data_IF_687757592876
#
_entry.id   IF_687757592876
#
_cell.length_a   1.000
_cell.length_b   1.000
_cell.length_c   1.000
_cell.angle_alpha   90.00
_cell.angle_beta   90.00
_cell.angle_gamma   90.00
#
_symmetry.space_group_name_H-M   'P 1'
#
loop_
_entity.id
_entity.type
_entity.pdbx_description
1 polymer ?
#
# COMPACT_ATOMS: atom_id res chain seq x y z
N UNK A 1 7.45 2.97 -6.74
CA UNK A 1 8.01 2.86 -5.36
C UNK A 1 8.72 4.04 -5.11
N UNK A 2 8.11 4.44 -4.12
CA UNK A 2 9.10 6.38 -3.55
C UNK A 2 9.55 5.86 -2.76
N UNK A 3 9.37 4.74 -2.06
CA UNK A 3 10.16 3.99 -0.57
C UNK A 3 10.48 2.86 -0.67
N UNK A 4 11.22 2.84 0.30
CA UNK A 4 12.63 1.42 0.33
C UNK A 4 11.53 0.89 1.55
N UNK A 5 11.26 -0.70 1.05
CA UNK A 5 11.00 -1.68 1.87
C UNK A 5 12.36 -2.41 1.85
N UNK A 6 12.41 -2.73 3.75
CA UNK A 6 13.69 -4.17 3.21
C UNK A 6 13.00 -5.51 3.40
N UNK A 7 13.88 -6.08 2.23
CA UNK A 7 13.23 -7.71 2.31
C UNK A 7 12.62 -7.34 0.94
N UNK A 8 12.10 -6.35 0.16
CA UNK A 8 11.52 -6.14 -1.13
C UNK A 8 11.65 -6.15 -2.47
N UNK A 9 12.97 -5.73 -2.07
CA UNK A 9 14.04 -6.48 -3.48
C UNK A 9 13.60 -5.66 -4.60
N UNK A 10 14.18 -6.92 -5.74
CA UNK A 10 13.35 -6.46 -7.35
C UNK A 10 12.13 -5.79 -7.05
N UNK A 11 11.19 -6.32 -6.14
CA UNK A 11 9.85 -6.08 -6.25
C UNK A 11 9.63 -4.51 -5.70
N UNK A 12 10.32 -3.56 -5.82
CA UNK A 12 10.40 -2.80 -5.14
C UNK A 12 10.50 -2.13 -6.49
N UNK A 13 11.66 -2.19 -7.25
CA UNK A 13 11.56 -1.93 -8.69
C UNK A 13 10.67 -1.88 -9.57
N UNK A 14 10.15 -3.37 -9.80
CA UNK A 14 8.85 -3.34 -10.50
C UNK A 14 7.80 -3.15 -9.98
N UNK A 15 7.32 -2.62 -8.73
CA UNK A 15 6.06 -1.47 -8.69
C UNK A 15 6.54 -0.17 -9.03
N UNK A 16 7.70 0.28 -8.99
CA UNK A 16 7.69 1.59 -9.65
C UNK A 16 7.77 1.69 -11.23
N UNK A 17 7.85 0.22 -11.97
CA UNK A 17 8.07 0.80 -13.41
C UNK A 17 6.45 0.08 -13.92
N UNK A 18 5.78 -0.06 -12.70
CA UNK A 18 4.06 -0.61 -13.12
C UNK A 18 3.54 0.45 -12.42
N UNK A 19 4.00 1.70 -11.85
CA UNK A 19 3.50 3.24 -11.32
C UNK A 19 3.91 3.74 -12.48
N UNK A 20 5.16 4.05 -13.04
CA UNK A 20 5.40 4.43 -14.26
C UNK A 20 4.22 4.06 -15.54
N UNK A 21 4.40 2.81 -15.80
CA UNK A 21 3.46 2.37 -16.91
C UNK A 21 2.01 2.58 -17.00
N UNK A 22 1.08 3.07 -15.59
CA UNK A 22 -0.44 3.38 -15.34
C UNK A 22 -0.33 4.73 -15.92
N UNK A 23 0.99 5.39 -15.40
CA UNK A 23 0.79 7.28 -15.90
C UNK A 23 0.50 7.12 -17.77
N UNK A 24 1.55 6.60 -18.13
CA UNK A 24 2.06 6.39 -19.71
C UNK A 24 0.43 5.75 -19.92
N UNK A 25 0.05 4.86 -19.66
CA UNK A 25 -1.19 4.38 -20.42
C UNK A 25 -2.21 5.15 -19.87
N UNK A 26 -2.56 5.63 -18.96
CA UNK A 26 -3.70 6.91 -18.70
C UNK A 26 -3.57 7.63 -19.71
N UNK A 27 -2.51 8.48 -19.82
CA UNK A 27 -2.28 9.18 -21.47
C UNK A 27 -2.96 8.57 -22.47
N UNK A 28 -2.50 7.43 -22.66
CA UNK A 28 -2.07 6.93 -24.00
C UNK A 28 -3.72 6.82 -24.32
N UNK A 29 -4.28 5.84 -23.85
CA UNK A 29 -5.76 5.24 -23.30
C UNK A 29 -6.92 6.76 -23.18
N UNK A 30 -6.44 7.37 -22.57
CA UNK A 30 -7.89 8.74 -22.01
C UNK A 30 -8.11 9.16 -23.19
N UNK A 31 -7.86 9.14 -24.16
CA UNK A 31 -8.72 9.68 -25.75
C UNK A 31 -9.41 8.77 -25.98
N UNK A 32 -9.75 7.57 -25.70
CA UNK A 32 -10.70 6.63 -26.15
C UNK A 32 -11.88 6.32 -24.86
N UNK A 33 -11.47 7.41 -23.41
CA UNK A 33 -12.78 7.50 -22.56
C UNK A 33 -12.16 5.96 -21.58
N UNK A 34 -11.28 5.87 -21.62
CA UNK A 34 -10.56 4.68 -20.79
C UNK A 34 -9.68 4.84 -20.24
N UNK A 35 -9.86 4.52 -18.75
CA UNK A 35 -8.99 5.09 -17.02
C UNK A 35 -7.80 3.91 -17.20
N UNK A 36 -7.14 4.37 -16.25
CA UNK A 36 -5.90 3.04 -15.89
C UNK A 36 -5.81 3.85 -15.12
N UNK A 37 -5.83 2.94 -13.46
CA UNK A 37 -5.06 3.45 -12.32
C UNK A 37 -4.79 2.50 -11.20
N UNK A 38 -4.05 2.62 -10.62
CA UNK A 38 -3.36 1.81 -9.27
C UNK A 38 -3.70 1.87 -8.13
N UNK A 39 -4.17 0.84 -7.44
CA UNK A 39 -4.30 0.42 -5.87
C UNK A 39 -2.66 0.09 -5.02
N UNK A 40 -2.31 1.10 -4.53
CA UNK A 40 -1.13 0.93 -3.52
C UNK A 40 -1.56 0.07 -1.87
N UNK A 41 -1.69 -0.90 -1.97
CA UNK A 41 -2.72 -1.94 -0.69
C UNK A 41 -1.39 -2.20 -0.05
N UNK A 42 -2.04 -1.89 1.79
CA UNK A 42 -1.08 -2.36 2.72
C UNK A 42 -1.16 -3.63 2.79
N UNK A 43 0.05 -4.01 3.33
CA UNK A 43 0.55 -5.81 3.82
C UNK A 43 -0.92 -6.00 4.12
N UNK A 44 -1.49 -7.62 3.76
CA UNK A 44 -2.28 -8.41 4.09
C UNK A 44 -2.36 -9.74 3.82
N UNK A 45 -3.21 -10.32 4.78
CA UNK A 45 -3.28 -11.79 4.85
C UNK A 45 -3.26 -12.63 3.33
N UNK A 46 -2.43 -12.77 2.86
CA UNK A 46 -2.70 -13.12 1.45
C UNK A 46 -1.76 -14.44 1.39
N UNK A 47 -2.20 -15.28 0.11
CA UNK A 47 -1.22 -16.77 0.05
C UNK A 47 0.22 -16.08 -0.73
N UNK A 48 0.07 -15.14 -0.89
CA UNK A 48 0.99 -14.37 -1.94
C UNK A 48 2.19 -13.54 -0.88
N UNK A 49 1.15 -12.59 -0.02
CA UNK A 49 1.94 -12.23 1.50
C UNK A 49 2.26 -12.94 2.11
N UNK A 50 2.11 -14.34 2.28
CA UNK A 50 2.71 -15.40 2.89
C UNK A 50 4.18 -15.92 2.94
N UNK A 51 4.53 -15.43 1.27
CA UNK A 51 5.50 -16.00 0.79
C UNK A 51 6.64 -15.51 0.82
N UNK A 52 6.73 -13.62 1.29
CA UNK A 52 7.52 -13.46 2.14
C UNK A 52 7.93 -13.23 3.63
N UNK A 53 9.73 -13.57 3.51
CA UNK A 53 9.90 -13.80 4.95
C UNK A 53 9.41 -13.00 6.16
N UNK A 54 9.27 -11.88 5.43
CA UNK A 54 8.82 -10.94 7.27
C UNK A 54 7.72 -10.53 7.42
N UNK A 55 6.73 -11.38 6.84
CA UNK A 55 5.54 -10.64 6.36
C UNK A 55 4.48 -10.41 7.60
N UNK A 56 4.93 -11.20 8.65
CA UNK A 56 4.05 -11.40 9.52
C UNK A 56 4.98 -9.78 10.42
N UNK A 57 6.08 -9.59 10.50
CA UNK A 57 6.68 -8.47 11.31
C UNK A 57 6.23 -6.99 10.34
N UNK A 58 5.94 -7.20 9.09
CA UNK A 58 5.51 -5.49 8.44
C UNK A 58 3.80 -5.94 9.07
N UNK A 59 3.11 -6.96 8.94
CA UNK A 59 1.79 -7.03 8.92
C UNK A 59 1.61 -6.18 10.51
N UNK A 60 1.69 -6.65 11.26
CA UNK A 60 2.21 -6.24 13.16
C UNK A 60 2.18 -5.06 12.67
N UNK A 61 3.79 -4.31 11.95
CA UNK A 61 4.49 -3.30 12.12
C UNK A 61 3.45 -2.05 11.54
N UNK A 62 2.91 -2.30 10.25
CA UNK A 62 1.91 -1.59 9.42
C UNK A 62 0.53 -1.39 10.57
N UNK A 63 -0.03 -2.29 11.13
CA UNK A 63 -1.07 -1.93 11.70
C UNK A 63 -0.73 -1.30 13.08
N UNK A 64 0.04 -1.15 13.27
CA UNK A 64 0.55 -0.54 15.21
C UNK A 64 0.74 0.50 14.20
N UNK A 65 1.70 1.33 13.57
CA UNK A 65 1.96 2.40 13.20
C UNK A 65 1.15 3.19 12.68
N UNK A 66 0.16 3.14 11.74
CA UNK A 66 -1.21 3.23 10.58
C UNK A 66 -1.63 4.28 11.64
N UNK A 67 -2.55 5.73 10.40
CA UNK A 67 -2.71 6.52 11.56
C UNK A 67 -4.05 5.62 11.93
N UNK A 68 -4.81 4.78 10.82
CA UNK A 68 -6.02 4.07 11.13
C UNK A 68 -5.29 2.81 12.14
N UNK A 69 -5.34 2.28 13.23
CA UNK A 69 -4.82 1.19 13.63
C UNK A 69 -5.26 0.23 13.45
N UNK A 70 -5.62 -0.47 12.51
CA UNK A 70 -6.60 -1.51 12.18
C UNK A 70 -5.74 -2.62 11.00
N UNK A 71 -5.99 -3.78 10.39
CA UNK A 71 -5.63 -4.42 9.45
C UNK A 71 -6.55 -4.00 8.19
N UNK A 72 -5.69 -3.88 7.34
CA UNK A 72 -6.18 -4.03 5.82
C UNK A 72 -7.19 -5.20 5.09
N UNK A 73 -8.09 -5.43 5.10
CA UNK A 73 -9.02 -6.50 5.02
C UNK A 73 -9.23 -6.47 3.42
N UNK A 74 -9.67 -7.63 2.88
CA UNK A 74 -10.13 -7.41 1.19
C UNK A 74 -10.94 -6.55 0.94
N UNK A 75 -12.38 -6.53 1.62
CA UNK A 75 -13.58 -5.68 1.51
C UNK A 75 -12.79 -4.29 1.46
N UNK A 76 -12.05 -3.93 1.95
CA UNK A 76 -11.32 -2.72 1.90
C UNK A 76 -10.99 -2.46 0.28
N UNK A 77 -9.99 -3.09 0.04
CA UNK A 77 -9.57 -2.66 -1.54
C UNK A 77 -10.61 -3.28 -2.28
N UNK A 78 -11.40 -4.19 -2.23
CA UNK A 78 -12.52 -4.23 -3.39
C UNK A 78 -13.09 -2.83 -3.65
N UNK A 79 -13.84 -2.12 -1.90
CA UNK A 79 -14.42 -0.81 -2.29
C UNK A 79 -13.74 0.12 -3.33
N UNK A 80 -11.91 0.18 -2.98
CA UNK A 80 -11.54 0.90 -3.34
C UNK A 80 -11.30 0.97 -5.34
N UNK A 81 -11.46 -0.04 -5.21
CA UNK A 81 -11.85 -1.16 -6.76
C UNK A 81 -13.32 -0.50 -7.27
N UNK A 82 -14.01 -0.79 -7.00
CA UNK A 82 -15.38 -0.60 -6.84
C UNK A 82 -15.65 1.45 -6.98
N UNK A 83 -14.52 2.05 -6.58
CA UNK A 83 -14.64 3.80 -6.61
C UNK A 83 -14.28 3.72 -7.85
N UNK A 84 -13.01 3.09 -7.79
CA UNK A 84 -12.21 3.47 -9.26
C UNK A 84 -12.56 2.64 -10.45
N UNK A 85 -13.41 1.70 -10.59
CA UNK A 85 -14.15 1.08 -11.54
C UNK A 85 -15.55 1.79 -12.12
N UNK A 86 -16.10 2.50 -11.09
CA UNK A 86 -17.61 2.94 -11.47
C UNK A 86 -17.44 4.46 -11.47
N UNK A 87 -18.49 4.91 -12.00
CA UNK A 87 -18.86 6.32 -12.53
C UNK A 87 -18.39 7.17 -11.28
N UNK A 88 -18.23 7.13 -10.13
CA UNK A 88 -17.63 8.09 -8.87
C UNK A 88 -16.36 8.26 -9.33
N UNK A 89 -15.89 7.79 -10.16
CA UNK A 89 -14.20 8.25 -10.60
C UNK A 89 -13.90 8.66 -11.34
N UNK A 90 -15.09 8.91 -12.72
CA UNK A 90 -15.16 9.35 -13.97
C UNK A 90 -14.15 10.26 -14.38
N UNK A 91 -13.26 10.74 -13.47
CA UNK A 91 -12.81 12.05 -13.91
C UNK A 91 -11.14 11.73 -13.17
N UNK A 92 -10.66 10.27 -12.51
CA UNK A 92 -9.45 10.13 -12.33
C UNK A 92 -9.01 8.78 -13.04
N UNK A 93 -7.95 9.24 -13.32
CA UNK A 93 -6.48 8.24 -14.28
C UNK A 93 -5.42 8.91 -13.97
N UNK A 94 -4.39 7.89 -14.25
CA UNK A 94 -3.41 8.06 -13.78
C UNK A 94 -2.78 7.91 -12.26
N UNK A 95 -3.94 7.74 -11.34
CA UNK A 95 -3.76 7.82 -10.14
C UNK A 95 -2.99 6.73 -9.50
N UNK A 96 -2.34 6.48 -8.35
CA UNK A 96 -1.71 5.43 -7.16
C UNK A 96 -2.62 5.21 -5.95
N UNK A 97 -3.53 4.89 -5.79
CA UNK A 97 -4.59 5.05 -4.87
C UNK A 97 -4.13 4.13 -3.66
N UNK A 98 -3.36 5.36 -2.52
CA UNK A 98 -3.38 4.22 -1.16
C UNK A 98 -4.47 3.46 -0.73
N UNK A 99 -4.43 2.63 -0.26
CA UNK A 99 -5.54 1.44 0.72
C UNK A 99 -4.38 1.28 1.82
N UNK A 100 -4.03 2.08 2.58
CA UNK A 100 -2.92 1.43 3.73
C UNK A 100 -3.12 1.70 5.24
N UNK A 101 -4.57 2.42 5.49
CA UNK A 101 -4.66 2.97 6.85
C UNK A 101 -3.98 4.54 6.57
N UNK A 102 -3.31 4.85 5.43
CA UNK A 102 -2.60 6.21 5.82
C UNK A 102 -0.82 5.82 5.89
N UNK A 103 -0.47 4.56 5.88
CA UNK A 103 0.63 4.38 6.55
C UNK A 103 1.75 4.62 5.47
N UNK A 104 1.82 5.27 4.27
CA UNK A 104 2.18 5.84 3.20
C UNK A 104 2.25 7.30 4.50
N UNK A 105 2.85 8.70 3.53
CA UNK A 105 2.13 9.56 4.75
C UNK A 105 3.41 9.63 6.41
N UNK A 106 3.03 8.34 6.89
CA UNK A 106 4.09 8.40 7.98
C UNK A 106 5.33 8.30 7.71
N UNK A 107 6.43 9.18 8.47
CA UNK A 107 7.53 9.37 8.25
C UNK A 107 8.52 8.72 9.60
N UNK A 108 7.80 8.89 10.80
CA UNK A 108 8.40 8.30 12.20
C UNK A 108 7.14 7.78 13.20
N UNK A 109 7.20 6.64 13.63
CA UNK A 109 6.37 6.09 14.17
C UNK A 109 6.33 6.95 15.83
N UNK A 110 5.20 6.99 16.41
CA UNK A 110 4.84 7.89 17.26
C UNK A 110 5.97 7.46 18.40
N UNK A 111 6.52 8.14 19.35
CA UNK A 111 7.49 7.77 20.37
C UNK A 111 7.09 7.06 21.52
N UNK A 112 5.76 7.15 22.00
CA UNK A 112 5.45 6.52 23.10
C UNK A 112 5.11 4.88 22.49
N UNK A 113 4.94 4.30 21.36
CA UNK A 113 4.73 3.75 20.72
C UNK A 113 6.24 2.91 20.14
N UNK A 114 6.91 3.34 20.20
CA UNK A 114 8.55 2.92 20.12
C UNK A 114 8.98 2.64 21.41
N UNK A 115 8.72 3.66 22.26
CA UNK A 115 8.98 3.18 23.69
C UNK A 115 8.62 1.65 24.47
N UNK A 116 7.18 1.53 24.05
CA UNK A 116 7.02 0.96 24.76
C UNK A 116 7.45 -0.79 23.95
N UNK A 117 7.05 -0.37 23.02
CA UNK A 117 8.11 -1.80 22.36
C UNK A 117 9.50 -1.95 22.65
N UNK A 118 9.76 -0.98 22.84
CA UNK A 118 11.82 -1.14 23.56
C UNK A 118 11.59 -1.33 24.97
N UNK A 119 10.51 -1.27 25.56
CA UNK A 119 10.30 -1.47 26.76
C UNK A 119 9.69 -3.21 27.25
N UNK A 120 8.94 -3.36 26.02
CA UNK A 120 8.81 -4.81 25.98
C UNK A 120 9.74 -5.98 25.39
N UNK A 121 10.89 -5.70 25.00
CA UNK A 121 11.24 -6.19 24.20
C UNK A 121 13.14 -6.23 24.85
N UNK A 122 13.06 -5.94 25.77
CA UNK A 122 14.35 -5.97 26.64
C UNK A 122 14.84 -7.48 26.91
N UNK A 123 14.84 -8.42 25.85
CA UNK A 123 15.00 -10.00 26.08
C UNK A 123 15.29 -10.54 24.53
N UNK A 124 16.70 -10.41 24.62
CA UNK A 124 16.65 -11.37 23.02
C UNK A 124 17.10 -12.76 23.74
#
# INVERSE_FOLDING_TARGET
STRVMPNYNVMGVAKAALEASVRYLAVDLGRHGIRVNAISAGPMRTLAGSAVGDARFVFKWNKTHAPIKESIELDHVGGAGLYLLSDLSARVSGEVHFVDGGYNIIGLPRQNELKAQMESGGEG
#
